data_IF_827264644160
#
_entry.id   IF_827264644160
#
_cell.length_a   1.000
_cell.length_b   1.000
_cell.length_c   1.000
_cell.angle_alpha   90.00
_cell.angle_beta   90.00
_cell.angle_gamma   90.00
#
_symmetry.space_group_name_H-M   'P 1'
#
loop_
_entity.id
_entity.type
_entity.pdbx_description
1 polymer ?
#
# COMPACT_ATOMS: atom_id res chain seq x y z
N UNK A 1 -15.16 9.76 -9.34
CA UNK A 1 -13.93 9.66 -10.58
C UNK A 1 -14.24 10.88 -11.03
N UNK A 2 -13.35 11.76 -11.77
CA UNK A 2 -13.16 13.24 -12.44
C UNK A 2 -13.95 13.42 -13.16
N UNK A 3 -14.61 14.39 -14.07
CA UNK A 3 -15.19 14.53 -15.24
C UNK A 3 -14.33 14.34 -16.35
N UNK A 4 -13.34 14.11 -15.92
CA UNK A 4 -11.99 14.40 -17.09
C UNK A 4 -11.66 13.25 -17.61
N UNK A 5 -11.87 12.31 -16.48
CA UNK A 5 -11.46 10.97 -16.55
C UNK A 5 -12.60 10.43 -17.41
N UNK A 6 -14.04 10.81 -17.13
CA UNK A 6 -14.92 9.91 -17.42
C UNK A 6 -15.15 10.22 -19.16
N UNK A 7 -14.80 11.14 -19.68
CA UNK A 7 -14.72 11.99 -20.89
C UNK A 7 -13.32 10.99 -21.91
N UNK A 8 -12.04 10.18 -20.66
CA UNK A 8 -11.67 9.22 -22.07
C UNK A 8 -11.79 8.46 -22.06
N UNK A 9 -13.17 7.86 -21.28
CA UNK A 9 -13.41 5.77 -21.25
C UNK A 9 -15.07 6.49 -22.81
N UNK A 10 -15.32 7.48 -22.68
CA UNK A 10 -16.47 8.25 -23.34
C UNK A 10 -15.70 7.68 -24.90
N UNK A 11 -14.50 8.68 -25.48
CA UNK A 11 -14.23 8.75 -26.59
C UNK A 11 -13.36 7.44 -26.75
N UNK A 12 -12.57 6.48 -26.11
CA UNK A 12 -12.07 5.16 -25.97
C UNK A 12 -13.66 3.95 -26.24
N UNK A 13 -14.69 4.53 -26.26
CA UNK A 13 -15.84 3.63 -26.44
C UNK A 13 -15.91 2.55 -25.53
N UNK A 14 -15.37 3.11 -23.71
CA UNK A 14 -15.52 1.83 -23.35
C UNK A 14 -16.21 2.68 -22.01
N UNK A 15 -17.37 0.97 -21.41
CA UNK A 15 -17.51 1.60 -20.17
C UNK A 15 -17.14 2.58 -19.19
N UNK A 16 -17.89 3.01 -19.07
CA UNK A 16 -17.43 4.28 -17.29
C UNK A 16 -17.32 3.07 -16.28
N UNK A 17 -16.21 3.02 -15.96
CA UNK A 17 -16.37 1.96 -14.86
C UNK A 17 -16.99 2.71 -13.50
N UNK A 18 -17.75 1.54 -12.99
CA UNK A 18 -18.54 1.90 -12.22
C UNK A 18 -17.72 2.32 -10.54
N UNK A 19 -18.24 3.39 -9.86
CA UNK A 19 -17.32 4.24 -8.91
C UNK A 19 -17.42 2.96 -7.82
N UNK A 20 -16.22 2.28 -7.77
CA UNK A 20 -16.17 1.37 -6.37
C UNK A 20 -16.26 1.85 -5.37
N UNK A 21 -17.36 1.37 -4.62
CA UNK A 21 -17.66 1.89 -3.32
C UNK A 21 -16.70 1.60 -2.27
N UNK A 22 -16.35 2.96 -1.54
CA UNK A 22 -15.10 2.74 -0.56
C UNK A 22 -15.46 1.80 0.55
N UNK A 23 -14.96 0.69 0.55
CA UNK A 23 -14.63 -0.50 1.81
C UNK A 23 -13.86 0.22 2.67
N UNK A 24 -14.44 0.43 3.69
CA UNK A 24 -14.53 1.61 5.09
C UNK A 24 -13.20 0.65 5.84
N UNK A 25 -12.81 -0.75 5.67
CA UNK A 25 -12.20 -1.66 5.99
C UNK A 25 -10.73 -1.61 5.03
N UNK A 26 -10.66 -1.26 3.95
CA UNK A 26 -9.58 -1.32 3.06
C UNK A 26 -9.47 -0.36 2.87
N UNK A 27 -9.88 0.98 3.18
CA UNK A 27 -9.60 2.33 3.59
C UNK A 27 -8.67 2.94 4.89
N UNK A 28 -8.87 1.97 5.45
CA UNK A 28 -8.45 1.89 7.29
C UNK A 28 -7.28 1.28 6.66
N UNK A 29 -7.35 -0.20 6.38
CA UNK A 29 -5.78 -0.83 6.27
C UNK A 29 -4.57 -0.27 5.43
N UNK A 30 -5.12 0.42 4.26
CA UNK A 30 -4.66 1.39 3.81
C UNK A 30 -3.68 2.35 4.14
N UNK A 31 -4.81 3.41 4.89
CA UNK A 31 -4.31 4.43 5.69
C UNK A 31 -3.03 3.91 6.83
N UNK A 32 -3.26 2.58 7.46
CA UNK A 32 -2.62 2.23 8.22
C UNK A 32 -1.34 2.05 7.86
N UNK A 33 -1.36 1.42 6.64
CA UNK A 33 0.17 0.65 5.99
C UNK A 33 0.83 2.15 5.45
N UNK A 34 0.16 3.40 5.20
CA UNK A 34 0.50 4.63 4.53
C UNK A 34 1.34 4.90 5.55
N UNK A 35 1.05 5.24 6.90
CA UNK A 35 1.54 5.77 7.86
C UNK A 35 2.60 4.92 8.45
N UNK A 36 2.59 3.51 8.74
CA UNK A 36 3.99 3.09 8.74
C UNK A 36 4.68 2.87 8.61
N UNK A 37 4.38 2.88 6.77
CA UNK A 37 5.47 2.75 5.97
C UNK A 37 6.44 4.09 5.63
N UNK A 38 5.96 5.35 6.50
CA UNK A 38 6.62 6.01 6.68
C UNK A 38 8.32 6.23 7.73
N UNK A 39 7.52 5.15 8.62
CA UNK A 39 8.60 4.28 9.60
C UNK A 39 9.39 4.08 9.13
N UNK A 40 9.66 3.21 8.14
CA UNK A 40 10.79 2.45 7.50
C UNK A 40 12.08 2.63 7.36
N UNK A 41 12.62 1.31 7.79
CA UNK A 41 14.09 1.39 7.59
C UNK A 41 14.47 1.08 6.15
N UNK A 42 15.95 1.78 6.38
CA UNK A 42 16.48 0.83 4.83
C UNK A 42 18.30 0.36 5.13
N UNK A 43 18.49 0.25 4.31
CA UNK A 43 20.22 -0.31 4.74
C UNK A 43 20.97 0.05 3.58
N UNK A 44 22.28 -0.13 3.48
CA UNK A 44 22.79 -0.13 1.88
C UNK A 44 22.68 -1.41 1.01
N UNK A 45 21.86 -2.35 1.27
CA UNK A 45 21.53 -3.56 0.74
C UNK A 45 20.10 -3.49 0.07
N UNK A 46 19.03 -2.58 1.00
CA UNK A 46 18.05 -2.26 0.01
C UNK A 46 16.88 -2.38 1.77
N UNK A 47 15.75 -2.27 1.09
CA UNK A 47 14.66 -2.17 1.83
C UNK A 47 14.29 -2.93 3.11
N UNK A 48 14.26 -2.67 4.10
CA UNK A 48 13.90 -3.33 5.64
C UNK A 48 11.98 -3.63 5.47
N UNK A 49 11.55 -4.81 5.95
CA UNK A 49 10.39 -5.01 5.95
C UNK A 49 9.79 -4.54 7.31
N UNK A 50 8.66 -3.96 7.19
CA UNK A 50 8.00 -3.33 8.53
C UNK A 50 7.53 -4.66 9.69
N UNK A 51 7.97 -4.19 11.02
CA UNK A 51 7.79 -4.67 12.41
C UNK A 51 6.44 -4.46 12.64
N UNK A 52 6.15 -5.46 13.82
CA UNK A 52 4.91 -5.68 14.27
C UNK A 52 5.13 -4.52 15.50
N UNK A 53 6.00 -3.56 15.38
CA UNK A 53 5.99 -2.34 16.73
C UNK A 53 5.16 -1.15 15.91
N UNK A 54 6.13 -1.60 14.42
CA UNK A 54 5.74 -0.54 13.12
C UNK A 54 4.59 -0.08 12.87
N UNK A 55 3.72 -1.54 12.60
CA UNK A 55 2.35 -1.35 12.52
C UNK A 55 1.46 -0.99 13.60
N UNK A 56 1.59 -1.21 14.99
CA UNK A 56 0.88 -1.66 16.15
C UNK A 56 0.98 0.13 17.12
N UNK A 57 2.40 0.67 16.65
CA UNK A 57 2.45 2.45 16.91
C UNK A 57 1.36 2.75 16.04
N UNK A 58 0.61 2.46 14.82
CA UNK A 58 -0.06 3.42 14.30
C UNK A 58 -1.86 2.59 14.44
N UNK A 59 -1.88 1.37 14.49
CA UNK A 59 -3.07 0.77 15.35
C UNK A 59 -3.90 1.54 16.44
N UNK A 60 -2.99 1.71 16.87
CA UNK A 60 -3.34 2.66 18.48
C UNK A 60 -3.89 4.19 18.30
N UNK A 61 -3.88 4.98 16.97
CA UNK A 61 -4.37 5.94 16.65
C UNK A 61 -5.49 6.14 15.07
N UNK A 62 -5.34 5.55 14.70
CA UNK A 62 -5.89 4.61 13.60
C UNK A 62 -7.15 3.23 13.92
N UNK A 63 -7.73 2.99 14.84
CA UNK A 63 -8.48 1.76 14.82
C UNK A 63 -9.22 1.37 13.06
N UNK A 64 -9.04 0.12 13.16
CA UNK A 64 -9.39 -0.84 11.56
C UNK A 64 -10.76 -1.09 12.55
N UNK A 65 -12.47 -1.59 12.01
CA UNK A 65 -12.84 -2.14 12.96
C UNK A 65 -13.02 -3.67 12.43
N UNK A 66 -11.85 -4.24 12.31
CA UNK A 66 -11.66 -5.80 12.00
C UNK A 66 -10.69 -6.09 13.54
N UNK A 67 -10.09 -7.46 13.60
CA UNK A 67 -9.29 -8.00 14.49
C UNK A 67 -7.76 -7.24 14.28
N UNK A 68 -7.20 -7.16 15.28
CA UNK A 68 -5.94 -6.35 15.11
C UNK A 68 -4.99 -8.02 14.24
N UNK A 69 -4.90 -9.12 14.43
CA UNK A 69 -4.34 -9.90 13.79
C UNK A 69 -4.23 -10.03 12.21
N UNK A 70 -5.84 -9.79 11.77
CA UNK A 70 -5.96 -9.29 10.33
C UNK A 70 -5.71 -8.00 9.89
N UNK A 71 -5.79 -6.94 10.75
CA UNK A 71 -5.07 -5.20 9.83
C UNK A 71 -3.52 -5.78 9.76
N UNK A 72 -2.38 -6.74 10.75
CA UNK A 72 -0.87 -7.18 10.51
C UNK A 72 -1.01 -8.05 9.83
N UNK A 73 -2.10 -9.12 9.29
CA UNK A 73 -1.71 -9.76 7.87
C UNK A 73 -1.73 -9.20 6.72
N UNK A 74 -3.20 -8.33 6.53
CA UNK A 74 -3.11 -7.66 5.77
C UNK A 74 -2.25 -6.39 5.42
N UNK A 75 -1.65 -5.70 6.17
CA UNK A 75 0.04 -4.96 6.10
C UNK A 75 0.97 -5.52 5.78
N UNK A 76 1.52 -6.78 6.42
CA UNK A 76 2.41 -6.97 5.59
C UNK A 76 2.34 -8.05 4.37
N UNK A 77 1.38 -8.22 3.82
CA UNK A 77 0.90 -8.35 2.52
C UNK A 77 1.02 -7.31 1.38
N UNK A 78 1.00 -5.88 2.03
CA UNK A 78 1.03 -4.82 0.95
C UNK A 78 2.30 -4.71 1.25
N UNK A 79 3.24 -4.93 2.56
CA UNK A 79 4.71 -4.62 2.76
C UNK A 79 5.45 -5.35 1.51
N UNK A 80 5.40 -6.48 1.87
CA UNK A 80 6.00 -7.95 0.92
C UNK A 80 5.96 -7.34 0.01
N UNK A 81 5.11 -6.59 -0.86
CA UNK A 81 4.89 -6.54 -2.44
C UNK A 81 5.76 -5.60 -2.59
N UNK A 82 5.76 -4.17 -1.80
CA UNK A 82 6.53 -3.04 -1.64
C UNK A 82 7.74 -3.70 -2.06
N UNK A 83 8.55 -4.40 -0.58
CA UNK A 83 9.66 -4.41 -0.56
C UNK A 83 10.30 -5.68 -1.81
N UNK A 84 10.03 -6.77 -2.26
CA UNK A 84 10.55 -7.05 -3.20
C UNK A 84 10.33 -6.34 -4.30
N UNK A 85 9.13 -5.70 -4.92
CA UNK A 85 9.49 -4.16 -6.02
C UNK A 85 10.64 -3.32 -5.92
N UNK A 86 11.06 -3.13 -4.67
CA UNK A 86 11.51 -2.29 -4.16
C UNK A 86 13.43 -2.49 -4.35
N UNK A 87 13.71 -3.60 -3.65
CA UNK A 87 14.52 -4.70 -3.99
C UNK A 87 15.00 -5.13 -5.04
N UNK A 88 14.26 -5.80 -5.97
CA UNK A 88 14.49 -5.94 -7.69
C UNK A 88 14.46 -4.79 -8.45
N UNK A 89 14.05 -3.66 -7.85
CA UNK A 89 14.78 -2.19 -8.91
C UNK A 89 15.80 -1.85 -8.48
N UNK A 90 16.71 -2.18 -6.88
CA UNK A 90 17.76 -2.25 -6.42
C UNK A 90 18.88 -2.54 -6.87
N UNK A 91 18.47 -4.09 -6.98
CA UNK A 91 19.68 -5.24 -7.59
C UNK A 91 19.62 -5.13 -9.47
N UNK A 92 18.31 -4.58 -9.90
CA UNK A 92 18.53 -3.83 -11.21
C UNK A 92 19.68 -2.61 -11.47
N UNK A 93 19.49 -1.74 -11.24
CA UNK A 93 20.58 -0.81 -10.90
C UNK A 93 21.59 -1.63 -10.69
N UNK A 94 22.01 -2.44 -9.62
CA UNK A 94 23.44 -2.98 -9.12
C UNK A 94 24.18 -3.86 -10.47
N UNK A 95 23.23 -4.35 -11.20
CA UNK A 95 23.81 -5.08 -12.18
C UNK A 95 24.65 -4.22 -13.78
N UNK A 96 23.77 -3.17 -13.78
CA UNK A 96 24.34 -1.98 -14.82
C UNK A 96 25.15 -0.96 -14.38
N UNK A 97 26.08 -1.39 -13.77
CA UNK A 97 27.26 -0.71 -13.38
C UNK A 97 28.48 -1.55 -13.08
#
# INVERSE_FOLDING_TARGET
>A
MTERKKEIYRRLNQPIPDEVEPDYISECILNIYALASRARRYTESGVLPLSVADVKAVFGFAPCPIDEWLVLECVFALDDMDCKRANEAIRAKLRHR
#
